data_IF_945807269094
#
_entry.id   IF_945807269094
#
_cell.length_a   1.000
_cell.length_b   1.000
_cell.length_c   1.000
_cell.angle_alpha   90.00
_cell.angle_beta   90.00
_cell.angle_gamma   90.00
#
_symmetry.space_group_name_H-M   'P 1'
#
loop_
_entity.id
_entity.type
_entity.pdbx_description
1 polymer ?
#
# COMPACT_ATOMS: atom_id res chain seq x y z
N UNK A 1 56.19 27.46 -15.38
CA UNK A 1 55.50 26.41 -14.71
C UNK A 1 53.83 26.79 -14.79
N UNK A 2 53.12 26.35 -15.39
CA UNK A 2 51.52 25.86 -15.29
C UNK A 2 51.15 26.15 -14.04
N UNK A 3 50.50 27.08 -13.26
CA UNK A 3 49.74 27.27 -12.28
C UNK A 3 48.78 26.18 -11.75
N UNK A 4 49.34 25.45 -10.98
CA UNK A 4 48.24 24.31 -10.75
C UNK A 4 47.37 24.97 -10.54
N UNK A 5 47.03 26.06 -9.39
CA UNK A 5 45.78 26.58 -8.83
C UNK A 5 44.46 26.88 -10.13
N UNK A 6 45.17 27.07 -11.04
CA UNK A 6 44.22 28.03 -12.08
C UNK A 6 43.74 26.35 -12.93
N UNK A 7 44.65 25.08 -13.36
CA UNK A 7 44.57 24.17 -13.77
C UNK A 7 42.97 23.38 -12.68
N UNK A 8 43.23 23.38 -11.57
CA UNK A 8 42.02 22.59 -10.44
C UNK A 8 40.82 23.73 -10.59
N UNK A 9 41.14 25.04 -10.68
CA UNK A 9 39.80 25.81 -10.96
C UNK A 9 38.98 25.20 -12.53
N UNK A 10 39.34 25.00 -13.50
CA UNK A 10 39.35 24.60 -14.97
C UNK A 10 38.57 23.21 -14.79
N UNK A 11 39.27 22.61 -13.78
CA UNK A 11 38.80 21.17 -14.02
C UNK A 11 37.83 20.72 -12.83
N UNK A 12 37.05 21.78 -12.23
CA UNK A 12 36.13 21.91 -11.21
C UNK A 12 34.45 22.27 -12.26
N UNK A 13 35.03 22.80 -13.75
CA UNK A 13 34.00 23.31 -14.61
C UNK A 13 33.37 22.04 -15.83
N UNK A 14 34.00 21.09 -15.52
CA UNK A 14 33.81 20.06 -16.49
C UNK A 14 32.94 18.73 -16.03
N UNK A 15 31.91 18.94 -15.24
CA UNK A 15 31.01 17.62 -14.84
C UNK A 15 31.05 17.20 -16.36
N UNK A 16 31.79 16.18 -17.11
CA UNK A 16 31.19 16.08 -18.28
C UNK A 16 29.08 15.20 -17.88
N UNK A 17 28.46 15.28 -18.78
CA UNK A 17 26.92 15.01 -18.77
C UNK A 17 26.88 13.56 -18.56
N UNK A 18 27.98 12.92 -19.27
CA UNK A 18 27.68 11.22 -18.79
C UNK A 18 27.56 11.01 -16.97
N UNK A 19 28.38 11.62 -16.34
CA UNK A 19 28.59 11.50 -14.81
C UNK A 19 27.37 11.30 -14.53
N UNK A 20 26.59 13.02 -14.45
CA UNK A 20 25.43 13.01 -14.04
C UNK A 20 24.39 12.50 -14.42
N UNK A 21 23.71 12.20 -15.39
CA UNK A 21 23.02 10.74 -16.40
C UNK A 21 23.88 9.69 -15.58
N UNK A 22 24.69 9.26 -15.26
CA UNK A 22 24.86 7.94 -14.56
C UNK A 22 24.79 7.53 -13.51
N UNK A 23 25.17 8.83 -12.09
CA UNK A 23 24.33 8.97 -11.43
C UNK A 23 23.19 8.69 -10.80
N UNK A 24 22.13 9.56 -11.85
CA UNK A 24 20.61 9.89 -11.77
C UNK A 24 20.27 8.41 -12.48
N UNK A 25 21.06 7.52 -13.37
CA UNK A 25 20.72 5.84 -13.35
C UNK A 25 20.78 5.37 -12.20
N UNK A 26 22.14 5.13 -11.41
CA UNK A 26 22.15 4.75 -10.47
C UNK A 26 20.94 4.68 -9.57
N UNK A 27 20.91 6.26 -9.03
CA UNK A 27 19.89 6.22 -8.09
C UNK A 27 18.25 5.64 -8.64
N UNK A 28 17.63 5.52 -9.64
CA UNK A 28 16.71 5.21 -10.53
C UNK A 28 16.76 3.57 -10.42
N UNK A 29 17.82 3.32 -10.92
CA UNK A 29 17.88 1.55 -10.37
C UNK A 29 17.61 1.41 -8.87
N UNK A 30 18.64 1.61 -7.95
CA UNK A 30 18.28 1.89 -6.76
C UNK A 30 16.75 1.42 -6.26
N UNK A 31 15.83 2.61 -6.49
CA UNK A 31 14.14 2.61 -6.76
C UNK A 31 13.87 2.06 -7.37
N UNK A 32 13.85 1.51 -8.24
CA UNK A 32 13.43 0.47 -8.78
C UNK A 32 13.45 -0.86 -8.50
N UNK A 33 14.94 -1.18 -7.96
CA UNK A 33 14.99 -2.52 -7.02
C UNK A 33 14.22 -2.36 -5.77
N UNK A 34 13.80 -1.41 -5.10
CA UNK A 34 13.50 -0.84 -3.37
C UNK A 34 11.98 -1.25 -3.85
N UNK A 35 11.71 -0.52 -4.87
CA UNK A 35 10.33 -0.49 -5.36
C UNK A 35 9.36 -2.25 -5.25
N UNK A 36 10.64 -3.06 -6.00
CA UNK A 36 10.01 -4.31 -6.80
C UNK A 36 10.28 -5.03 -5.39
N UNK A 37 11.25 -5.05 -4.41
CA UNK A 37 11.49 -5.93 -3.51
C UNK A 37 10.43 -5.32 -2.52
N UNK A 38 9.89 -3.77 -2.17
CA UNK A 38 8.87 -3.97 -1.25
C UNK A 38 8.04 -4.64 -1.81
N UNK A 39 7.55 -3.88 -2.89
CA UNK A 39 5.91 -4.43 -3.04
C UNK A 39 6.02 -5.91 -3.53
N UNK A 40 6.50 -7.08 -3.64
CA UNK A 40 6.68 -8.47 -3.85
C UNK A 40 5.49 -9.16 -3.31
N UNK A 41 5.70 -8.87 -1.74
CA UNK A 41 4.84 -9.24 -0.82
C UNK A 41 3.52 -9.12 -0.86
N UNK A 42 3.43 -7.89 -0.79
CA UNK A 42 2.00 -7.14 -0.74
C UNK A 42 1.23 -7.20 -1.99
N UNK A 43 1.78 -7.59 -3.24
CA UNK A 43 1.25 -7.83 -5.08
C UNK A 43 0.58 -9.67 -4.03
N UNK A 44 1.16 -10.50 -3.69
CA UNK A 44 1.22 -11.64 -3.15
C UNK A 44 0.24 -11.95 -2.24
N UNK A 45 -0.07 -10.93 -1.20
CA UNK A 45 -0.66 -10.79 -0.36
C UNK A 45 -2.29 -10.49 -1.07
N UNK A 46 -1.91 -9.32 -2.33
CA UNK A 46 -3.22 -9.00 -2.83
C UNK A 46 -4.19 -9.82 -4.01
N UNK A 47 -3.11 -11.22 -4.02
CA UNK A 47 -3.62 -12.21 -4.95
C UNK A 47 -4.40 -12.96 -4.34
N UNK A 48 -3.71 -13.32 -3.12
CA UNK A 48 -4.58 -14.27 -1.99
C UNK A 48 -5.63 -13.64 -1.41
N UNK A 49 -5.47 -12.20 -1.00
CA UNK A 49 -7.03 -11.73 -0.83
C UNK A 49 -7.85 -11.61 -1.77
N UNK A 50 -7.44 -11.45 -3.35
CA UNK A 50 -8.78 -11.62 -4.11
C UNK A 50 -9.11 -13.14 -4.77
N UNK A 51 -8.14 -13.92 -4.20
CA UNK A 51 -8.79 -15.88 -4.41
C UNK A 51 -9.52 -16.09 -3.74
N UNK A 52 -9.37 -15.52 -2.18
CA UNK A 52 -10.67 -16.04 -1.00
C UNK A 52 -12.26 -15.10 -1.47
N UNK A 53 -11.76 -13.80 -1.92
CA UNK A 53 -12.74 -13.29 -2.15
C UNK A 53 -14.06 -13.57 -3.40
N UNK A 54 -12.95 -13.99 -4.70
CA UNK A 54 -13.83 -14.60 -5.60
C UNK A 54 -13.27 -16.61 -5.75
N UNK A 55 -13.80 -17.14 -4.48
CA UNK A 55 -13.80 -18.57 -3.95
C UNK A 55 -13.03 -19.02 -5.06
N UNK A 56 -11.90 -18.88 -5.48
CA UNK A 56 -10.66 -19.65 -6.16
C UNK A 56 -10.15 -20.65 -5.15
N UNK A 57 -11.05 -21.99 -4.71
CA UNK A 57 -10.60 -22.31 -3.38
C UNK A 57 -9.63 -24.20 -3.52
N UNK A 58 -9.68 -24.23 -4.83
CA UNK A 58 -9.40 -25.27 -5.55
C UNK A 58 -7.86 -25.36 -5.48
N UNK A 59 -7.52 -26.23 -5.18
CA UNK A 59 -5.85 -26.38 -5.54
C UNK A 59 -5.57 -26.94 -7.26
N UNK A 60 -4.66 -26.39 -7.64
CA UNK A 60 -4.61 -27.35 -9.69
C UNK A 60 -4.23 -28.98 -9.34
N UNK A 61 -3.84 -29.16 -8.21
CA UNK A 61 -3.79 -31.20 -8.49
C UNK A 61 -5.01 -31.42 -8.03
N UNK A 62 -6.09 -31.17 -7.06
CA UNK A 62 -7.40 -31.22 -6.96
C UNK A 62 -8.38 -31.18 -8.26
N UNK A 63 -7.73 -30.08 -8.77
CA UNK A 63 -8.85 -29.72 -10.04
C UNK A 63 -8.41 -30.91 -11.82
N UNK A 64 -7.01 -31.22 -11.23
CA UNK A 64 -7.12 -32.21 -12.17
C UNK A 64 -7.43 -33.74 -11.46
N UNK A 65 -7.89 -33.85 -10.92
CA UNK A 65 -8.34 -35.36 -10.10
C UNK A 65 -9.73 -35.43 -11.01
N UNK A 66 -10.56 -34.21 -9.85
CA UNK A 66 -12.01 -33.90 -10.69
C UNK A 66 -12.08 -33.79 -12.22
N UNK A 67 -11.30 -33.59 -13.16
CA UNK A 67 -11.07 -33.57 -14.40
C UNK A 67 -11.09 -34.85 -14.53
N UNK A 68 -10.03 -35.81 -14.23
CA UNK A 68 -9.62 -36.98 -14.67
C UNK A 68 -11.24 -38.24 -14.08
N UNK A 69 -11.88 -37.49 -13.08
CA UNK A 69 -13.31 -38.24 -12.99
C UNK A 69 -14.24 -37.58 -13.56
N UNK A 70 -13.83 -36.86 -14.78
CA UNK A 70 -14.86 -36.08 -15.58
C UNK A 70 -16.08 -35.12 -15.08
N UNK A 71 -15.65 -34.72 -13.69
CA UNK A 71 -16.43 -33.99 -12.59
C UNK A 71 -16.17 -32.78 -12.53
N UNK A 72 -17.35 -31.81 -12.53
CA UNK A 72 -17.21 -30.32 -12.88
C UNK A 72 -16.96 -29.61 -11.29
N UNK A 73 -15.82 -29.45 -11.08
CA UNK A 73 -15.51 -28.43 -9.42
C UNK A 73 -16.68 -27.77 -9.65
N UNK A 74 -17.25 -27.87 -7.95
CA UNK A 74 -18.43 -27.30 -7.49
C UNK A 74 -18.14 -26.77 -6.45
N UNK A 75 -18.40 -25.17 -6.05
CA UNK A 75 -17.73 -24.66 -4.91
C UNK A 75 -18.88 -23.87 -4.27
N UNK A 76 -19.30 -23.63 -2.84
CA UNK A 76 -20.17 -22.78 -2.06
C UNK A 76 -19.41 -21.96 -1.32
N UNK A 77 -19.95 -20.79 -2.15
CA UNK A 77 -19.41 -19.67 -1.05
C UNK A 77 -19.97 -19.67 0.47
N UNK A 78 -19.34 -19.79 1.07
CA UNK A 78 -18.95 -19.10 2.40
C UNK A 78 -18.19 -18.50 3.07
N UNK A 79 -17.15 -18.09 2.37
CA UNK A 79 -16.35 -17.08 2.75
C UNK A 79 -16.67 -15.73 2.66
N UNK A 80 -17.27 -15.41 1.53
CA UNK A 80 -17.01 -13.85 1.14
C UNK A 80 -18.23 -13.51 2.01
N UNK A 81 -19.08 -14.04 2.14
CA UNK A 81 -20.55 -13.94 2.98
C UNK A 81 -19.82 -13.47 4.68
N UNK A 82 -18.85 -13.85 5.38
CA UNK A 82 -18.02 -13.86 6.05
C UNK A 82 -17.18 -12.34 6.65
N UNK A 83 -16.35 -12.34 5.23
CA UNK A 83 -16.04 -11.09 5.26
C UNK A 83 -16.03 -10.00 4.78
N UNK A 84 -17.68 -9.57 4.26
CA UNK A 84 -18.01 -8.74 4.23
C UNK A 84 -18.91 -8.05 5.87
N UNK A 85 -19.24 -9.39 6.07
CA UNK A 85 -19.74 -9.54 7.59
C UNK A 85 -18.94 -9.04 8.80
N UNK A 86 -17.77 -9.57 8.61
CA UNK A 86 -16.90 -8.83 9.08
C UNK A 86 -16.02 -7.72 9.22
N UNK A 87 -15.69 -7.47 7.93
CA UNK A 87 -15.32 -6.26 7.56
C UNK A 87 -16.68 -4.95 7.85
N UNK A 88 -17.93 -5.36 7.87
CA UNK A 88 -19.03 -4.40 7.74
C UNK A 88 -18.93 -3.51 9.65
N UNK A 89 -18.54 -5.07 10.17
CA UNK A 89 -18.98 -4.97 11.66
C UNK A 89 -17.47 -4.28 12.11
N UNK A 90 -15.94 -4.36 11.90
CA UNK A 90 -14.95 -3.54 11.89
C UNK A 90 -15.02 -1.89 11.38
N UNK A 91 -16.11 -1.65 10.48
CA UNK A 91 -16.08 -0.44 10.41
C UNK A 91 -17.01 0.17 10.68
N UNK A 92 -17.82 -0.21 11.76
CA UNK A 92 -18.89 -0.03 12.61
C UNK A 92 -17.87 0.33 13.83
N UNK A 93 -17.36 -0.55 14.68
CA UNK A 93 -16.19 -0.14 15.57
C UNK A 93 -15.17 0.48 15.50
N UNK A 94 -14.84 1.07 14.10
CA UNK A 94 -13.69 2.06 14.12
C UNK A 94 -14.26 3.34 15.44
N UNK A 95 -13.40 3.69 15.95
CA UNK A 95 -13.14 4.65 17.03
C UNK A 95 -11.87 6.08 16.30
N UNK A 96 -12.75 7.28 16.89
CA UNK A 96 -12.17 8.10 16.68
C UNK A 96 -11.01 8.46 17.32
N UNK A 97 -9.70 9.03 16.70
CA UNK A 97 -8.53 8.96 17.29
C UNK A 97 -8.48 9.62 18.30
N UNK A 98 -7.83 9.49 19.52
CA UNK A 98 -8.09 10.71 21.45
C UNK A 98 -6.59 10.51 21.74
N UNK A 99 -6.20 12.15 21.52
CA UNK A 99 -4.45 12.06 21.90
C UNK A 99 -4.50 12.16 23.42
N UNK A 100 -3.90 10.89 24.13
CA UNK A 100 -3.93 11.50 25.46
C UNK A 100 -2.86 11.92 26.26
N UNK A 101 -2.75 12.95 26.91
CA UNK A 101 -1.48 13.82 27.27
C UNK A 101 -0.36 13.02 27.97
N UNK A 102 0.69 12.79 27.75
CA UNK A 102 2.13 12.58 27.98
C UNK A 102 2.79 12.89 29.30
N UNK A 103 2.66 14.49 29.79
CA UNK A 103 2.53 14.93 30.83
C UNK A 103 1.69 15.09 31.79
N UNK A 104 1.65 15.80 32.89
CA UNK A 104 0.78 15.86 34.16
C UNK A 104 0.36 17.71 33.33
N UNK A 105 0.91 18.35 33.09
CA UNK A 105 0.30 19.10 32.48
C UNK A 105 -0.34 19.75 30.97
N UNK A 106 -0.01 18.61 30.59
CA UNK A 106 -0.42 18.53 28.75
C UNK A 106 -2.08 18.56 28.38
N UNK A 107 -2.97 18.56 29.23
CA UNK A 107 -4.64 17.91 29.28
C UNK A 107 -4.78 19.07 28.05
N UNK A 108 -4.66 20.55 28.18
CA UNK A 108 -5.34 21.18 26.99
C UNK A 108 -4.52 20.98 25.95
N UNK A 109 -2.89 20.58 25.55
CA UNK A 109 -2.36 20.30 24.40
C UNK A 109 -2.72 19.35 24.00
N UNK A 110 -3.29 17.87 24.86
CA UNK A 110 -3.76 16.74 24.37
C UNK A 110 -5.44 16.92 23.63
N UNK A 111 -5.96 17.96 24.06
CA UNK A 111 -7.69 18.71 23.83
C UNK A 111 -7.53 19.22 21.93
N UNK A 112 -6.59 19.96 22.62
CA UNK A 112 -6.49 21.09 21.45
C UNK A 112 -6.16 19.65 19.92
N UNK A 113 -4.88 18.96 19.95
CA UNK A 113 -4.28 17.84 19.25
C UNK A 113 -5.36 17.30 18.44
N UNK A 114 -6.21 16.40 19.64
CA UNK A 114 -7.21 15.54 19.35
C UNK A 114 -8.19 16.42 18.32
N UNK A 115 -8.77 17.39 18.46
CA UNK A 115 -9.81 18.56 17.39
C UNK A 115 -8.86 18.58 15.84
N UNK A 116 -7.39 18.96 16.42
CA UNK A 116 -6.87 19.04 14.57
C UNK A 116 -7.02 18.27 14.09
N UNK A 117 -6.84 16.83 14.57
CA UNK A 117 -6.56 15.73 14.14
C UNK A 117 -7.79 14.95 13.16
N UNK A 118 -9.12 15.19 14.39
CA UNK A 118 -10.46 15.06 13.98
C UNK A 118 -10.66 16.39 12.80
N UNK A 119 -10.41 17.30 12.97
CA UNK A 119 -10.84 18.17 11.35
C UNK A 119 -10.11 17.67 10.61
N UNK A 120 -8.93 17.60 9.92
CA UNK A 120 -7.97 16.75 9.44
C UNK A 120 -8.63 15.58 8.73
N UNK A 121 -8.90 14.86 9.18
CA UNK A 121 -9.70 13.64 9.26
C UNK A 121 -11.46 13.94 8.39
N UNK A 122 -11.92 14.48 9.02
CA UNK A 122 -13.59 15.50 8.34
C UNK A 122 -12.92 15.73 7.07
N UNK A 123 -12.28 16.45 6.97
CA UNK A 123 -11.50 16.78 5.55
C UNK A 123 -10.90 15.92 4.45
N UNK A 124 -10.29 14.90 4.49
CA UNK A 124 -9.67 13.40 4.01
C UNK A 124 -10.74 12.82 4.01
N UNK A 125 -11.85 12.92 3.95
CA UNK A 125 -13.05 11.76 3.46
C UNK A 125 -12.46 11.02 3.70
N UNK A 126 -11.52 10.34 4.70
CA UNK A 126 -11.11 8.91 5.05
C UNK A 126 -12.07 8.16 5.18
N UNK A 127 -13.37 8.34 5.87
CA UNK A 127 -14.79 7.46 5.79
C UNK A 127 -15.41 7.17 4.48
N UNK A 128 -15.23 7.94 3.52
CA UNK A 128 -15.95 7.56 2.32
C UNK A 128 -15.18 7.17 1.35
N UNK A 129 -13.70 6.91 0.87
CA UNK A 129 -13.33 5.95 0.05
C UNK A 129 -13.30 4.87 -0.70
N UNK A 130 -14.04 3.83 0.79
CA UNK A 130 -14.84 2.77 0.14
C UNK A 130 -16.22 2.90 -0.30
N UNK A 131 -17.02 4.22 -0.24
CA UNK A 131 -17.94 4.60 -1.00
C UNK A 131 -17.75 4.54 -2.55
N UNK A 132 -16.58 5.00 -3.17
CA UNK A 132 -16.48 5.29 -4.08
C UNK A 132 -15.71 3.92 -5.22
N UNK A 133 -14.96 3.46 -3.95
CA UNK A 133 -14.28 2.18 -4.49
C UNK A 133 -15.36 0.82 -4.54
N UNK A 134 -16.54 0.83 -3.55
CA UNK A 134 -17.47 0.02 -3.66
C UNK A 134 -18.53 -0.10 -4.69
N UNK A 135 -18.58 1.07 -5.55
CA UNK A 135 -19.62 0.98 -6.76
C UNK A 135 -19.41 0.19 -7.60
N UNK A 136 -18.20 -0.14 -7.59
CA UNK A 136 -17.84 -1.07 -8.86
C UNK A 136 -18.10 -2.73 -8.58
N UNK A 137 -18.12 -2.63 -7.12
CA UNK A 137 -18.41 -4.36 -7.13
C UNK A 137 -19.70 -4.89 -6.99
N UNK A 138 -20.64 -3.86 -7.09
CA UNK A 138 -22.37 -4.04 -7.19
C UNK A 138 -23.20 -4.18 -8.47
N UNK A 139 -22.44 -4.07 -9.16
CA UNK A 139 -23.35 -3.51 -10.55
C UNK A 139 -22.35 -4.70 -11.96
N UNK A 140 -22.27 -5.76 -11.12
CA UNK A 140 -21.92 -6.51 -12.39
C UNK A 140 -22.39 -8.16 -11.81
#
# INVERSE_FOLDING_TARGET
MINLDTAVANYASYESPSDTATSKLIIRRREFEDYCSAKSREIEEQRQSWRYYHVDQWTPEQLKVLRKRHQPPITFDRTGRKIDSLSGTIRRLRTDPKCYPNTPNGEQGAEVATQVIRTINDASFAEDLPRRAGAWHRHR
#
